data_IF_086975201325
#
_entry.id   IF_086975201325
#
_cell.length_a   1.000
_cell.length_b   1.000
_cell.length_c   1.000
_cell.angle_alpha   90.00
_cell.angle_beta   90.00
_cell.angle_gamma   90.00
#
_symmetry.space_group_name_H-M   'P 1'
#
loop_
_entity.id
_entity.type
_entity.pdbx_description
1 polymer ?
#
# COMPACT_ATOMS: atom_id res chain seq x y z
N UNK A 1 3.45 23.87 7.09
CA UNK A 1 4.48 22.59 5.83
C UNK A 1 3.20 21.42 5.41
N UNK A 2 3.01 21.14 4.02
CA UNK A 2 2.22 19.70 4.32
C UNK A 2 2.97 18.66 4.04
N UNK A 3 2.51 17.46 4.47
CA UNK A 3 3.44 16.12 4.03
C UNK A 3 3.29 16.31 2.36
N UNK A 4 4.15 15.13 1.92
CA UNK A 4 4.91 14.60 0.79
C UNK A 4 3.73 14.09 -0.11
N UNK A 5 3.63 14.15 -1.42
CA UNK A 5 2.24 13.46 -1.83
C UNK A 5 2.42 11.94 -1.80
N UNK A 6 1.83 11.53 -1.52
CA UNK A 6 1.12 9.73 -1.70
C UNK A 6 1.27 9.51 -3.44
N UNK A 7 2.37 8.21 -3.51
CA UNK A 7 2.45 7.33 -4.32
C UNK A 7 1.63 6.26 -4.58
N UNK A 8 0.78 5.79 -5.27
CA UNK A 8 -0.06 4.42 -4.93
C UNK A 8 1.20 3.41 -5.13
N UNK A 9 0.87 2.35 -4.60
CA UNK A 9 1.65 1.22 -4.64
C UNK A 9 0.68 -0.39 -4.43
N UNK A 10 0.75 -1.54 -4.73
CA UNK A 10 0.32 -2.52 -4.75
C UNK A 10 1.34 -3.19 -3.83
N UNK A 11 0.39 -4.15 -2.86
CA UNK A 11 0.93 -4.79 -1.59
C UNK A 11 2.08 -5.83 -2.21
N UNK A 12 2.81 -6.45 -3.73
CA UNK A 12 3.53 -6.70 -3.93
C UNK A 12 4.51 -5.85 -4.60
N UNK A 13 4.43 -4.59 -4.77
CA UNK A 13 5.74 -4.06 -4.86
C UNK A 13 6.34 -3.47 -3.64
N UNK A 14 5.49 -3.65 -2.24
CA UNK A 14 6.09 -3.58 -1.17
C UNK A 14 6.60 -4.37 -0.52
N UNK A 15 7.38 -5.28 -1.06
CA UNK A 15 8.41 -6.45 -0.43
C UNK A 15 7.69 -7.99 -0.26
N UNK A 16 8.66 -8.96 -0.71
CA UNK A 16 7.84 -10.31 -0.49
C UNK A 16 8.89 -11.01 0.74
N UNK A 17 8.54 -10.33 1.87
CA UNK A 17 9.88 -10.53 3.18
C UNK A 17 8.73 -11.62 3.70
N UNK A 18 9.26 -12.81 4.30
CA UNK A 18 8.43 -13.36 5.75
C UNK A 18 8.05 -12.70 6.59
N UNK A 19 7.19 -12.03 7.17
CA UNK A 19 6.99 -11.27 8.46
C UNK A 19 6.94 -12.31 9.14
N UNK A 20 7.98 -12.19 10.35
CA UNK A 20 8.07 -12.70 12.17
C UNK A 20 7.09 -12.13 12.56
N UNK A 21 5.93 -12.90 13.08
CA UNK A 21 4.71 -12.45 13.99
C UNK A 21 5.26 -12.31 14.74
N UNK A 22 4.60 -10.43 15.49
CA UNK A 22 5.78 -10.19 16.68
C UNK A 22 3.93 -9.13 16.91
N UNK A 23 3.40 -9.77 18.05
CA UNK A 23 1.69 -9.43 17.79
C UNK A 23 1.79 -7.81 18.99
N UNK A 24 1.83 -6.91 18.72
CA UNK A 24 1.56 -5.86 18.90
C UNK A 24 -0.26 -5.75 19.15
N UNK A 25 -1.32 -5.38 19.07
CA UNK A 25 -2.61 -5.15 19.17
C UNK A 25 -3.12 -4.40 18.23
N UNK A 26 -1.70 -2.94 17.61
CA UNK A 26 -2.21 -2.05 16.68
C UNK A 26 -1.63 -2.44 15.26
N UNK A 27 -1.03 -3.67 15.24
CA UNK A 27 -0.62 -3.74 13.84
C UNK A 27 -1.37 -4.93 13.76
N UNK A 28 -2.06 -4.53 12.77
CA UNK A 28 -2.74 -5.44 11.22
C UNK A 28 -2.13 -5.77 10.03
N UNK A 29 -2.20 -7.38 9.73
CA UNK A 29 -1.84 -7.93 8.46
C UNK A 29 -2.92 -7.43 7.45
N UNK A 30 -2.44 -6.52 6.28
CA UNK A 30 -3.57 -6.61 5.24
C UNK A 30 -2.85 -8.14 4.50
N UNK A 31 -3.54 -8.41 3.32
CA UNK A 31 -2.91 -9.67 2.98
C UNK A 31 -3.45 -9.78 1.12
N UNK A 32 -3.66 -10.14 -0.11
CA UNK A 32 -3.40 -9.67 -0.97
C UNK A 32 -2.92 -11.29 -1.77
N UNK A 33 -3.59 -11.86 -2.61
CA UNK A 33 -3.05 -13.18 -3.61
C UNK A 33 -2.94 -12.67 -4.90
N UNK A 34 -1.81 -12.64 -5.56
CA UNK A 34 -1.11 -11.99 -7.11
C UNK A 34 -0.44 -13.24 -7.40
N UNK A 35 -0.74 -14.12 -8.41
CA UNK A 35 0.43 -15.02 -9.19
C UNK A 35 0.34 -16.21 -9.02
N UNK A 36 -0.33 -16.30 -7.60
CA UNK A 36 -0.63 -17.82 -6.84
C UNK A 36 0.94 -17.46 -5.77
N UNK A 37 1.19 -16.15 -5.59
CA UNK A 37 2.12 -16.03 -4.03
C UNK A 37 1.05 -14.82 -3.31
N UNK A 38 0.70 -14.74 -2.09
CA UNK A 38 0.60 -14.52 -0.88
C UNK A 38 1.55 -13.30 -0.50
N UNK A 39 0.95 -12.39 -0.21
CA UNK A 39 1.35 -11.08 -0.23
C UNK A 39 0.97 -10.09 1.20
N UNK A 40 1.77 -10.16 1.86
CA UNK A 40 1.19 -9.60 3.04
C UNK A 40 1.90 -8.36 3.48
N UNK A 41 1.38 -7.27 4.27
CA UNK A 41 1.50 -5.77 4.38
C UNK A 41 1.21 -5.61 5.57
N UNK A 42 1.73 -5.28 6.68
CA UNK A 42 1.57 -4.85 8.48
C UNK A 42 1.18 -3.47 8.03
N UNK A 43 0.36 -3.46 8.76
CA UNK A 43 -0.20 -1.54 9.09
C UNK A 43 -0.71 -1.17 10.52
N UNK A 44 0.24 0.05 10.37
CA UNK A 44 -0.03 0.12 12.19
C UNK A 44 -0.94 0.95 12.47
N UNK A 45 -2.26 1.20 13.05
CA UNK A 45 -3.26 1.76 12.76
C UNK A 45 -3.38 2.66 14.22
N UNK A 46 -2.34 3.32 14.76
CA UNK A 46 -2.25 3.87 15.83
C UNK A 46 -3.12 5.14 15.48
N UNK A 47 -3.38 5.94 14.26
CA UNK A 47 -3.67 7.15 13.96
C UNK A 47 -5.17 7.12 13.27
N UNK A 48 -5.69 5.80 13.12
CA UNK A 48 -7.14 5.72 12.33
C UNK A 48 -7.72 4.88 13.33
N UNK A 49 -7.31 4.86 14.49
CA UNK A 49 -8.38 4.11 15.49
C UNK A 49 -9.10 5.77 16.01
N UNK A 50 -10.52 5.03 16.73
CA UNK A 50 -11.05 3.84 16.13
C UNK A 50 -12.02 3.76 14.69
N UNK A 51 -11.62 2.03 14.30
CA UNK A 51 -12.09 1.94 12.94
C UNK A 51 -12.77 0.66 13.17
N UNK A 52 -13.98 0.58 12.32
CA UNK A 52 -15.11 -0.60 12.31
C UNK A 52 -14.10 -1.86 11.25
N UNK A 53 -12.91 -2.98 11.88
CA UNK A 53 -12.68 -3.84 11.18
C UNK A 53 -13.26 -4.92 10.92
N UNK A 54 -13.97 -5.01 9.17
CA UNK A 54 -14.59 -6.18 8.58
C UNK A 54 -13.35 -6.96 7.74
N UNK A 55 -13.60 -8.08 8.39
CA UNK A 55 -12.42 -8.95 8.46
C UNK A 55 -12.71 -9.24 6.51
N UNK A 56 -11.80 -9.82 5.83
CA UNK A 56 -11.83 -10.11 4.39
C UNK A 56 -12.47 -8.79 3.84
N UNK A 57 -12.84 -8.22 3.80
CA UNK A 57 -12.87 -6.75 3.58
C UNK A 57 -11.59 -5.95 2.36
N UNK A 58 -11.92 -5.52 1.09
CA UNK A 58 -10.41 -4.70 0.73
C UNK A 58 -10.57 -3.12 1.28
N UNK A 59 -9.40 -2.70 1.24
CA UNK A 59 -8.69 -1.96 2.55
C UNK A 59 -7.65 -1.11 1.13
N UNK A 60 -8.07 0.11 1.11
CA UNK A 60 -7.33 1.69 0.85
C UNK A 60 -6.45 1.98 2.01
N UNK A 61 -4.90 1.84 1.86
CA UNK A 61 -4.04 2.59 3.07
C UNK A 61 -3.20 3.38 2.87
N UNK A 62 -3.08 4.92 3.08
CA UNK A 62 -2.05 5.96 2.70
C UNK A 62 -1.52 5.87 4.30
N UNK A 63 -0.43 6.34 3.98
CA UNK A 63 0.81 6.06 5.24
C UNK A 63 1.79 6.41 4.92
N UNK A 64 3.05 6.18 5.77
CA UNK A 64 4.23 6.24 5.49
C UNK A 64 4.61 5.03 5.98
N UNK A 65 5.97 4.54 5.02
CA UNK A 65 6.46 3.20 4.91
C UNK A 65 7.45 3.06 5.84
N UNK A 66 7.14 2.16 6.94
CA UNK A 66 8.35 1.93 8.26
C UNK A 66 9.07 0.69 7.57
N UNK A 67 10.24 0.52 7.69
CA UNK A 67 11.31 -0.50 7.45
C UNK A 67 11.12 -1.28 9.19
N UNK A 68 10.75 -2.25 9.25
CA UNK A 68 11.00 -3.45 10.44
C UNK A 68 12.44 -3.85 10.25
N UNK A 69 13.21 -3.76 11.37
CA UNK A 69 14.83 -4.24 11.53
C UNK A 69 14.50 -5.79 11.51
N UNK A 70 13.63 -6.60 11.18
CA UNK A 70 13.41 -7.95 10.71
C UNK A 70 13.00 -8.13 9.24
N UNK A 71 12.72 -7.37 8.38
CA UNK A 71 12.93 -7.10 6.76
C UNK A 71 11.55 -7.47 6.61
N UNK A 72 10.40 -7.22 6.87
CA UNK A 72 9.08 -6.86 7.08
C UNK A 72 8.62 -5.37 6.95
N UNK A 73 8.06 -4.76 5.37
CA UNK A 73 7.52 -3.46 5.81
C UNK A 73 6.14 -3.53 6.64
N UNK A 74 6.51 -1.94 7.03
CA UNK A 74 4.98 -1.92 7.85
C UNK A 74 4.68 -0.55 7.32
N UNK A 75 3.69 0.20 6.98
CA UNK A 75 2.94 1.16 6.49
C UNK A 75 1.76 1.76 8.04
N UNK A 76 2.81 2.84 8.19
CA UNK A 76 2.08 3.33 9.39
C UNK A 76 0.79 4.33 8.54
N UNK A 77 -0.70 3.92 9.22
CA UNK A 77 -1.66 4.56 8.42
C UNK A 77 -1.85 5.94 9.15
N UNK A 78 -1.81 6.95 8.36
CA UNK A 78 -2.70 8.06 8.33
C UNK A 78 -4.23 8.25 7.75
N UNK A 79 -4.89 7.15 6.80
CA UNK A 79 -5.70 6.91 6.47
C UNK A 79 -6.07 5.65 6.08
N UNK A 80 -7.22 4.87 6.74
CA UNK A 80 -6.95 3.63 6.23
C UNK A 80 -9.08 3.49 5.78
N UNK A 81 -9.40 3.10 4.53
CA UNK A 81 -10.70 3.25 4.16
C UNK A 81 -11.06 1.80 3.64
N UNK A 82 -12.18 1.28 4.20
CA UNK A 82 -12.45 0.34 3.54
C UNK A 82 -13.53 0.37 2.31
N UNK A 83 -13.12 -0.58 1.32
CA UNK A 83 -13.47 0.08 -0.56
C UNK A 83 -14.11 -1.23 -1.11
N UNK A 84 -14.56 -2.56 -0.03
CA UNK A 84 -14.81 -3.53 -0.60
C UNK A 84 -16.47 -2.86 -1.32
N UNK A 85 -16.08 -3.97 -2.16
CA UNK A 85 -17.06 -4.12 -3.91
C UNK A 85 -16.32 -3.21 -5.03
N UNK A 86 -15.10 -2.63 -4.53
CA UNK A 86 -14.25 -2.05 -5.68
C UNK A 86 -13.78 -2.68 -6.58
N UNK A 87 -13.98 -2.68 -8.04
CA UNK A 87 -13.39 -3.66 -9.07
C UNK A 87 -11.88 -3.47 -8.90
N UNK A 88 -11.00 -3.86 -8.59
CA UNK A 88 -9.75 -4.31 -8.17
C UNK A 88 -8.73 -4.10 -9.64
N UNK A 89 -9.77 -4.65 -11.19
CA UNK A 89 -9.00 -4.80 -11.91
C UNK A 89 -8.92 -3.60 -12.86
N UNK A 90 -10.13 -2.87 -12.80
CA UNK A 90 -10.79 -1.43 -13.04
C UNK A 90 -9.17 -0.90 -12.34
N UNK A 91 -9.55 -0.84 -11.37
CA UNK A 91 -8.65 0.10 -9.95
C UNK A 91 -7.04 0.09 -11.02
N UNK A 92 -6.54 -1.34 -10.95
CA UNK A 92 -4.85 -1.63 -11.15
C UNK A 92 -4.59 -1.24 -12.60
N UNK A 93 -5.69 -0.91 -13.90
CA UNK A 93 -5.59 -0.71 -14.52
C UNK A 93 -5.51 0.84 -14.73
N UNK A 94 -6.21 1.43 -13.92
CA UNK A 94 -6.48 3.00 -13.74
C UNK A 94 -5.02 3.54 -12.87
N UNK A 95 -4.29 2.86 -12.45
CA UNK A 95 -3.06 3.25 -11.57
C UNK A 95 -1.72 2.68 -12.72
N UNK A 96 -2.47 2.26 -13.75
CA UNK A 96 -1.10 1.87 -14.52
C UNK A 96 -1.31 2.77 -15.31
N UNK A 97 -2.05 3.32 -15.86
CA UNK A 97 -2.61 4.09 -17.13
C UNK A 97 -1.88 5.63 -16.68
N UNK A 98 -2.06 5.98 -15.17
CA UNK A 98 -1.94 7.30 -14.39
C UNK A 98 -0.09 7.16 -14.31
N UNK A 99 0.21 6.15 -13.88
CA UNK A 99 1.85 6.04 -14.04
C UNK A 99 2.85 5.98 -15.35
N UNK A 100 2.08 5.35 -16.25
CA UNK A 100 2.46 5.83 -17.84
C UNK A 100 2.40 6.80 -18.44
N UNK A 101 1.04 7.53 -18.44
CA UNK A 101 1.10 9.35 -18.14
C UNK A 101 2.07 9.91 -17.53
N UNK A 102 2.39 10.08 -16.18
CA UNK A 102 3.46 10.65 -15.31
C UNK A 102 4.91 10.37 -16.57
N UNK A 103 5.38 8.92 -16.63
CA UNK A 103 6.69 8.47 -17.15
C UNK A 103 6.46 9.53 -19.01
N UNK A 104 5.64 9.14 -19.75
CA UNK A 104 5.42 9.79 -21.10
C UNK A 104 6.07 11.23 -20.75
N UNK A 105 5.65 12.08 -19.74
CA UNK A 105 6.20 13.74 -19.40
C UNK A 105 7.05 13.26 -19.40
N UNK A 106 7.61 13.22 -18.09
CA UNK A 106 9.35 13.56 -17.61
C UNK A 106 9.91 12.93 -18.81
N UNK A 107 9.91 11.88 -19.30
CA UNK A 107 10.64 11.35 -20.92
C UNK A 107 11.05 12.78 -21.62
N UNK A 108 10.10 13.31 -22.01
CA UNK A 108 9.71 14.76 -22.99
C UNK A 108 10.77 15.39 -22.44
N UNK A 109 10.80 15.78 -21.13
CA UNK A 109 11.56 17.09 -20.31
C UNK A 109 13.05 16.93 -20.25
N UNK A 110 13.52 15.90 -20.76
CA UNK A 110 15.13 15.51 -20.60
C UNK A 110 15.55 15.81 -22.02
N UNK A 111 15.98 16.99 -22.42
CA UNK A 111 16.76 17.34 -23.45
C UNK A 111 17.60 15.88 -24.10
N UNK A 112 18.27 15.31 -25.11
CA UNK A 112 19.77 14.58 -25.21
C UNK A 112 21.17 15.22 -25.14
N UNK A 113 22.12 15.14 -24.65
CA UNK A 113 23.24 15.56 -24.32
C UNK A 113 23.98 15.56 -25.79
#
# INVERSE_FOLDING_TARGET
MLPAAAVVYFPWEINTGSLREGESSLKRPLSTQYASAQHKVVVHTLFVEPFDAIIGAQYMVLGEIENSEGGGVVVRARVLNCVDGVNLVLFQKAVNQQRSFFQERESKVTPPN
#
